data_IF_937955421753
#
_entry.id   IF_937955421753
#
_cell.length_a   1.000
_cell.length_b   1.000
_cell.length_c   1.000
_cell.angle_alpha   90.00
_cell.angle_beta   90.00
_cell.angle_gamma   90.00
#
_symmetry.space_group_name_H-M   'P 1'
#
loop_
_entity.id
_entity.type
_entity.pdbx_description
1 polymer ?
#
# COMPACT_ATOMS: atom_id res chain seq x y z
N UNK A 1 14.65 -23.92 2.72
CA UNK A 1 14.67 -23.39 1.37
C UNK A 1 13.88 -24.03 0.18
N UNK A 2 12.56 -23.59 -0.58
CA UNK A 2 12.50 -23.67 -1.39
C UNK A 2 11.32 -22.47 -1.46
N UNK A 3 11.75 -21.16 -2.06
CA UNK A 3 10.36 -20.06 -2.15
C UNK A 3 9.77 -20.57 -3.24
N UNK A 4 8.46 -21.21 -2.59
CA UNK A 4 7.61 -21.05 -3.69
C UNK A 4 6.15 -19.90 -3.76
N UNK A 5 7.07 -18.86 -4.72
CA UNK A 5 6.61 -18.18 -4.91
C UNK A 5 5.01 -17.10 -5.19
N UNK A 6 5.63 -16.34 -4.57
CA UNK A 6 4.41 -14.89 -4.16
C UNK A 6 3.27 -15.07 -5.64
N UNK A 7 3.76 -15.67 -6.57
CA UNK A 7 3.16 -15.25 -8.01
C UNK A 7 1.61 -15.69 -7.85
N UNK A 8 1.17 -16.26 -7.06
CA UNK A 8 0.15 -17.27 -7.12
C UNK A 8 -1.23 -17.06 -6.17
N UNK A 9 -0.73 -15.72 -5.54
CA UNK A 9 -2.06 -15.48 -4.49
C UNK A 9 -3.00 -14.93 -5.21
N UNK A 10 -2.97 -14.59 -6.62
CA UNK A 10 -4.15 -13.89 -7.22
C UNK A 10 -5.35 -15.23 -7.77
N UNK A 11 -5.09 -16.24 -7.83
CA UNK A 11 -5.91 -17.09 -8.33
C UNK A 11 -5.83 -18.25 -7.02
N UNK A 12 -7.02 -17.84 -6.36
CA UNK A 12 -7.53 -18.51 -4.88
C UNK A 12 -8.17 -19.72 -5.10
N UNK A 13 -7.71 -20.93 -4.70
CA UNK A 13 -9.08 -21.95 -4.81
C UNK A 13 -10.41 -21.55 -4.42
N UNK A 14 -11.53 -21.91 -4.59
CA UNK A 14 -12.87 -21.53 -4.59
C UNK A 14 -13.28 -21.89 -3.29
N UNK A 15 -12.57 -22.12 -1.91
CA UNK A 15 -13.33 -23.01 -0.71
C UNK A 15 -12.77 -22.37 0.99
N UNK A 16 -11.87 -22.09 0.11
CA UNK A 16 -10.69 -20.95 1.59
C UNK A 16 -10.02 -19.72 1.48
N UNK A 17 -10.31 -18.80 0.73
CA UNK A 17 -10.22 -17.43 0.86
C UNK A 17 -10.68 -16.30 0.95
N UNK A 18 -10.15 -15.91 2.37
CA UNK A 18 -10.91 -14.54 2.54
C UNK A 18 -10.33 -13.44 1.49
N UNK A 19 -10.98 -13.02 1.04
CA UNK A 19 -10.50 -12.24 0.28
C UNK A 19 -9.57 -10.88 0.54
N UNK A 20 -8.66 -10.87 0.95
CA UNK A 20 -7.99 -9.83 1.40
C UNK A 20 -8.05 -8.37 1.00
N UNK A 21 -8.65 -7.64 1.80
CA UNK A 21 -9.30 -5.84 0.94
C UNK A 21 -8.45 -5.09 0.63
N UNK A 22 -7.15 -5.48 -0.12
CA UNK A 22 -6.08 -5.12 -1.19
C UNK A 22 -6.08 -5.96 -2.47
N UNK A 23 -6.80 -7.20 -2.50
CA UNK A 23 -6.42 -7.82 -3.27
C UNK A 23 -6.89 -7.49 -4.53
N UNK A 24 -8.44 -6.12 -4.98
CA UNK A 24 -8.78 -5.71 -5.89
C UNK A 24 -8.50 -4.52 -5.78
N UNK A 25 -9.14 -3.69 -6.87
CA UNK A 25 -9.62 -2.83 -7.13
C UNK A 25 -11.20 -2.19 -6.80
N UNK A 26 -11.86 -3.00 -6.26
CA UNK A 26 -13.15 -2.85 -6.39
C UNK A 26 -13.73 -2.74 -5.18
N UNK A 27 -13.24 -1.59 -4.13
CA UNK A 27 -13.51 -1.43 -3.27
C UNK A 27 -13.95 0.18 -3.11
N UNK A 28 -14.70 1.05 -2.40
CA UNK A 28 -15.00 2.21 -2.29
C UNK A 28 -14.28 3.23 -1.98
N UNK A 29 -13.31 2.94 -1.45
CA UNK A 29 -11.68 4.00 -1.08
C UNK A 29 -10.85 4.11 -2.27
N UNK A 30 -10.81 3.10 -3.46
CA UNK A 30 -10.06 2.91 -4.77
C UNK A 30 -10.59 3.99 -5.09
N UNK A 31 -9.53 4.32 -6.54
CA UNK A 31 -9.76 5.28 -7.44
C UNK A 31 -10.14 4.82 -8.67
N UNK A 32 -10.68 5.69 -9.97
CA UNK A 32 -10.79 5.35 -11.17
C UNK A 32 -9.42 5.00 -11.57
N UNK A 33 -7.98 5.43 -10.97
CA UNK A 33 -6.58 4.94 -11.83
C UNK A 33 -6.19 3.75 -10.97
N UNK A 34 -6.64 2.93 -10.15
CA UNK A 34 -6.60 1.54 -9.52
C UNK A 34 -6.49 0.57 -10.53
N UNK A 35 -5.58 -0.03 -10.96
CA UNK A 35 -5.32 -1.42 -11.79
C UNK A 35 -4.80 -2.19 -11.03
N UNK A 36 -5.34 -3.25 -11.08
CA UNK A 36 -4.51 -4.81 -10.18
C UNK A 36 -3.01 -4.73 -11.39
N UNK A 37 -2.09 -5.12 -10.53
CA UNK A 37 -1.09 -5.43 -10.95
C UNK A 37 -0.95 -6.63 -12.36
N UNK A 38 -1.22 -7.47 -12.42
CA UNK A 38 -2.21 -8.50 -13.07
C UNK A 38 -2.74 -8.32 -14.52
N UNK A 39 -3.39 -7.17 -14.04
CA UNK A 39 -4.08 -6.63 -15.65
C UNK A 39 -3.67 -5.44 -15.83
N UNK A 40 -2.76 -4.90 -15.63
CA UNK A 40 -1.71 -3.84 -15.52
C UNK A 40 -1.46 -4.22 -17.57
N UNK A 41 -0.90 -5.44 -17.59
CA UNK A 41 -0.08 -5.33 -18.78
C UNK A 41 -1.10 -5.76 -19.64
N UNK A 42 -1.91 -6.04 -19.73
CA UNK A 42 -3.50 -6.41 -20.62
C UNK A 42 -4.12 -4.64 -20.81
N UNK A 43 -3.62 -3.80 -20.52
CA UNK A 43 -4.38 -2.63 -20.69
C UNK A 43 -3.78 -2.30 -22.22
N UNK A 44 -4.45 -1.02 -22.85
CA UNK A 44 -3.96 -0.37 -24.42
C UNK A 44 -3.49 0.68 -23.68
N UNK A 45 -2.07 0.75 -23.78
CA UNK A 45 -1.21 2.19 -23.58
C UNK A 45 -0.61 1.79 -25.15
N UNK A 46 0.03 3.48 -25.18
CA UNK A 46 0.69 3.97 -26.83
C UNK A 46 1.73 4.69 -25.57
N UNK A 47 3.00 5.27 -26.49
CA UNK A 47 3.71 6.20 -26.20
C UNK A 47 3.56 7.57 -27.05
N UNK A 48 3.71 8.84 -26.03
CA UNK A 48 3.56 9.86 -27.09
C UNK A 48 4.91 10.81 -26.63
N UNK A 49 5.49 11.67 -27.97
CA UNK A 49 6.40 12.54 -27.39
C UNK A 49 5.29 13.83 -26.67
N UNK A 50 6.04 13.74 -25.36
CA UNK A 50 5.32 15.50 -24.65
C UNK A 50 6.18 16.17 -24.36
N UNK A 51 5.66 17.94 -24.69
CA UNK A 51 6.58 18.62 -25.05
C UNK A 51 8.21 18.75 -25.92
N UNK A 52 8.34 17.89 -27.11
CA UNK A 52 9.38 17.51 -27.12
C UNK A 52 10.63 17.11 -26.97
N UNK A 53 10.39 16.80 -26.12
CA UNK A 53 11.56 16.40 -24.61
C UNK A 53 12.02 14.97 -24.18
N UNK A 54 10.31 14.93 -24.08
CA UNK A 54 10.53 13.13 -23.51
C UNK A 54 9.61 12.24 -24.53
N UNK A 55 9.36 10.66 -23.97
CA UNK A 55 8.39 9.79 -24.30
C UNK A 55 7.93 9.88 -22.97
N UNK A 56 6.41 10.14 -23.03
CA UNK A 56 5.39 9.40 -22.01
C UNK A 56 4.54 8.13 -22.15
N UNK A 57 4.20 7.89 -21.52
CA UNK A 57 3.61 6.25 -22.04
C UNK A 57 1.81 6.60 -21.29
N UNK A 58 1.36 6.33 -21.74
CA UNK A 58 -0.08 6.60 -21.28
C UNK A 58 -1.46 5.27 -21.89
N UNK A 59 -2.09 5.17 -21.03
CA UNK A 59 -2.92 4.08 -20.62
C UNK A 59 -4.16 4.13 -21.26
N UNK A 60 -5.36 3.34 -21.71
CA UNK A 60 -7.22 3.44 -21.41
C UNK A 60 -7.07 2.61 -19.84
N UNK A 61 -7.69 3.42 -18.86
CA UNK A 61 -8.22 3.04 -17.45
C UNK A 61 -9.84 3.05 -17.28
N UNK A 62 -10.78 2.26 -17.50
CA UNK A 62 -11.84 2.16 -16.39
C UNK A 62 -12.49 3.67 -16.86
N UNK A 63 -13.48 3.92 -18.26
CA UNK A 63 -13.72 5.16 -18.40
C UNK A 63 -13.09 6.17 -18.72
N UNK A 64 -11.53 6.22 -18.78
CA UNK A 64 -10.78 7.21 -19.14
C UNK A 64 -9.63 6.83 -20.15
N UNK A 65 -9.77 7.64 -21.37
CA UNK A 65 -9.28 7.21 -22.21
C UNK A 65 -7.60 7.90 -22.48
N UNK A 66 -7.19 8.25 -21.60
CA UNK A 66 -6.02 8.74 -21.26
C UNK A 66 -5.25 9.25 -20.01
N UNK A 67 -4.43 8.00 -19.33
CA UNK A 67 -3.76 8.24 -18.22
C UNK A 67 -2.15 7.99 -18.25
N UNK A 68 -1.80 8.62 -17.56
CA UNK A 68 -0.39 8.37 -17.63
C UNK A 68 -0.21 7.38 -17.02
N UNK A 69 1.23 6.95 -17.36
CA UNK A 69 1.70 5.44 -16.62
C UNK A 69 2.20 5.33 -15.41
N UNK A 70 2.70 6.80 -14.78
CA UNK A 70 2.96 6.59 -13.25
C UNK A 70 2.27 7.70 -12.17
N UNK A 71 1.08 7.79 -12.97
CA UNK A 71 -0.55 8.18 -12.21
C UNK A 71 -1.19 6.79 -12.20
N UNK A 72 -1.14 5.81 -12.56
CA UNK A 72 -1.57 4.64 -12.31
C UNK A 72 -1.37 4.50 -10.77
N UNK A 73 -2.17 3.41 -9.73
CA UNK A 73 -2.12 3.07 -8.59
C UNK A 73 -2.07 1.43 -8.54
N UNK A 74 -1.72 0.80 -7.42
CA UNK A 74 -1.93 -0.19 -6.83
C UNK A 74 -3.00 -0.86 -5.73
N UNK A 75 -3.80 -1.41 -5.97
CA UNK A 75 -5.09 -1.92 -5.24
C UNK A 75 -4.25 -1.43 -3.35
N UNK A 76 -3.09 -2.61 -3.32
CA UNK A 76 -1.97 -2.92 -1.92
C UNK A 76 -1.83 -1.37 -1.52
N UNK A 77 -1.16 -0.52 -2.41
CA UNK A 77 -0.75 1.45 -2.24
C UNK A 77 -2.01 1.79 -1.23
N UNK A 78 -3.42 1.40 -2.78
CA UNK A 78 -4.23 2.52 -1.79
C UNK A 78 -5.04 1.96 -0.66
N UNK A 79 -4.97 1.06 -0.21
CA UNK A 79 -5.47 0.28 0.87
C UNK A 79 -4.21 1.10 1.85
N UNK A 80 -3.01 1.22 1.78
CA UNK A 80 -2.31 1.52 3.21
C UNK A 80 -2.83 3.09 2.97
N UNK A 81 -2.47 4.06 1.62
CA UNK A 81 -2.59 5.36 2.09
C UNK A 81 -3.73 5.66 2.34
N UNK A 82 -4.93 5.02 1.97
CA UNK A 82 -6.48 5.14 2.00
C UNK A 82 -7.14 5.03 3.78
N UNK A 83 -6.89 3.63 3.88
CA UNK A 83 -7.81 2.94 4.79
C UNK A 83 -6.42 2.71 6.02
N UNK A 84 -5.66 2.40 5.75
CA UNK A 84 -4.73 1.78 6.55
C UNK A 84 -4.31 3.07 7.42
N UNK A 85 -3.16 3.96 6.96
CA UNK A 85 -2.74 4.93 7.70
C UNK A 85 -3.25 6.30 7.10
N UNK A 86 -3.78 6.55 5.93
CA UNK A 86 -4.49 8.15 5.91
C UNK A 86 -3.77 8.96 5.47
N UNK A 87 -2.80 8.57 4.49
CA UNK A 87 -1.65 9.71 4.34
C UNK A 87 -2.24 10.73 3.35
N UNK A 88 -1.88 12.16 4.02
CA UNK A 88 -2.10 13.37 3.44
C UNK A 88 -1.42 13.49 1.88
N UNK A 89 -1.96 14.10 0.87
CA UNK A 89 -1.77 14.29 -0.67
C UNK A 89 -0.04 15.18 -0.62
N UNK A 90 0.06 15.43 0.48
CA UNK A 90 1.19 16.02 0.62
C UNK A 90 1.64 16.98 1.96
N UNK A 91 3.26 17.08 2.46
CA UNK A 91 3.11 17.81 3.56
C UNK A 91 3.10 19.14 4.03
N UNK A 92 2.70 19.82 3.03
CA UNK A 92 1.99 21.44 3.35
C UNK A 92 0.72 21.44 4.04
N UNK A 93 -0.05 20.07 4.17
CA UNK A 93 -1.70 20.18 4.55
C UNK A 93 -0.89 18.71 5.17
N UNK A 94 -0.13 18.98 6.68
CA UNK A 94 -0.53 17.76 7.53
C UNK A 94 -1.65 17.44 7.97
N UNK A 95 -2.22 16.03 6.96
CA UNK A 95 -3.80 16.23 7.86
C UNK A 95 -4.05 15.70 8.79
N UNK A 96 -5.05 15.19 9.52
CA UNK A 96 -5.94 15.03 10.62
C UNK A 96 -5.14 13.79 11.34
N UNK A 97 -4.53 13.82 12.46
CA UNK A 97 -4.02 12.38 13.36
C UNK A 97 -5.21 11.54 13.56
N UNK A 98 -4.73 10.33 13.53
CA UNK A 98 -5.26 9.63 13.26
C UNK A 98 -5.10 8.69 15.19
N UNK A 99 -6.11 9.05 16.11
CA UNK A 99 -5.64 8.63 17.59
C UNK A 99 -5.45 6.92 17.72
N UNK A 100 -6.15 6.28 17.16
CA UNK A 100 -6.16 4.92 17.20
C UNK A 100 -4.31 4.42 17.06
N UNK A 101 -4.18 4.84 15.79
CA UNK A 101 -3.03 4.97 15.42
C UNK A 101 -1.35 5.52 16.29
N UNK A 102 -1.68 6.48 16.65
CA UNK A 102 -1.02 7.13 17.82
C UNK A 102 -0.95 6.57 18.85
N UNK A 103 -2.13 5.89 19.42
CA UNK A 103 -2.33 5.13 21.30
C UNK A 103 -1.64 4.08 21.04
N UNK A 104 -1.67 3.51 19.54
CA UNK A 104 -0.73 2.22 19.35
C UNK A 104 0.58 2.35 19.52
N UNK A 105 1.03 3.59 18.76
CA UNK A 105 2.70 3.58 19.14
C UNK A 105 3.10 4.17 20.06
N UNK A 106 2.22 4.79 20.67
CA UNK A 106 2.17 5.15 22.20
C UNK A 106 2.62 4.09 23.24
N UNK A 107 1.89 3.53 23.26
CA UNK A 107 1.70 1.80 23.99
C UNK A 107 2.83 1.17 23.42
N UNK A 108 3.53 0.76 22.34
CA UNK A 108 4.46 -0.09 22.13
C UNK A 108 5.86 0.81 22.86
N UNK A 109 6.00 2.19 22.83
CA UNK A 109 7.04 3.04 22.99
C UNK A 109 7.15 2.88 24.88
N UNK A 110 6.01 2.95 25.74
CA UNK A 110 5.86 3.04 26.85
C UNK A 110 6.07 1.54 27.34
N UNK A 111 5.68 0.40 26.35
CA UNK A 111 5.92 -1.02 26.97
C UNK A 111 7.50 -1.28 26.52
N UNK A 112 8.37 -0.86 25.84
CA UNK A 112 9.29 -0.76 25.57
C UNK A 112 10.45 -0.27 26.33
N UNK A 113 10.14 1.41 26.94
CA UNK A 113 10.37 1.69 27.87
C UNK A 113 10.24 1.14 29.85
N UNK A 114 9.40 0.07 29.75
CA UNK A 114 9.26 -0.22 30.68
C UNK A 114 9.90 -1.97 30.85
N UNK A 115 10.18 -2.62 29.57
CA UNK A 115 11.07 -3.52 29.59
C UNK A 115 12.24 -3.09 29.60
N UNK A 116 13.20 -1.94 29.47
CA UNK A 116 14.24 -1.26 29.51
C UNK A 116 14.55 -1.18 31.02
N UNK A 117 13.80 -0.35 32.22
CA UNK A 117 13.86 0.15 33.11
C UNK A 117 13.61 -0.98 34.07
N UNK A 118 12.70 -1.97 33.47
CA UNK A 118 12.65 -3.15 35.29
C UNK A 118 13.69 -4.51 34.29
N UNK A 119 13.88 -4.80 33.22
CA UNK A 119 14.84 -5.61 33.07
C UNK A 119 16.39 -4.86 33.03
N UNK A 120 16.77 -3.91 33.60
CA UNK A 120 18.07 -3.77 33.73
C UNK A 120 18.28 -3.96 35.45
N UNK A 121 17.51 -4.23 35.97
CA UNK A 121 17.23 -4.87 37.51
C UNK A 121 17.85 -6.48 37.50
N UNK A 122 17.43 -7.08 36.65
CA UNK A 122 17.32 -8.69 36.41
C UNK A 122 19.26 -9.22 35.50
N UNK A 123 19.69 -8.52 34.87
CA UNK A 123 21.22 -8.45 34.36
C UNK A 123 22.47 -8.66 35.87
N UNK A 124 22.60 -8.43 37.30
CA UNK A 124 23.30 -8.40 37.91
C UNK A 124 23.26 -9.31 38.83
N UNK A 125 22.82 -10.76 38.62
CA UNK A 125 22.87 -11.47 40.38
C UNK A 125 23.23 -12.57 39.39
N UNK A 126 24.44 -13.28 38.34
CA UNK A 126 24.85 -14.50 38.35
C UNK A 126 26.02 -14.54 37.48
N UNK A 127 27.14 -14.32 38.32
CA UNK A 127 28.86 -13.91 37.90
C UNK A 127 29.43 -14.44 39.14
#
# INVERSE_FOLDING_TARGET
MLIRSYSQVGHADPLLQSELPWGNCDNWWNQATCVNPYERDNLSCWTEMYNMTYNQTFCEVRNMSRVLVTDLTDPIKEFWDRRALQISPGIEEPGTIRWELALTLLLAWVMCYFCIWKGVKWTGKVG
#
